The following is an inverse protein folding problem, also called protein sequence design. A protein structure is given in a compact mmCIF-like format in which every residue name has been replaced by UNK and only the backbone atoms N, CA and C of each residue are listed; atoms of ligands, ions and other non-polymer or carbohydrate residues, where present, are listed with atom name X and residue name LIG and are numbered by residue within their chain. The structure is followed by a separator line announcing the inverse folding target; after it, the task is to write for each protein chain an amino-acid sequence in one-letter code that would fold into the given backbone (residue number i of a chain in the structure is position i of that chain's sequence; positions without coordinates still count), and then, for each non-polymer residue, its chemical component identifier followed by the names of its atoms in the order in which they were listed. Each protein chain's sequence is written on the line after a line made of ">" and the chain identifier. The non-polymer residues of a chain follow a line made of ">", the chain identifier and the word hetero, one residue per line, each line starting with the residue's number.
data_IF_021269597401
#
_entry.id   IF_021269597401
#
_cell.length_a   1.000
_cell.length_b   1.000
_cell.length_c   1.000
_cell.angle_alpha   90.00
_cell.angle_beta   90.00
_cell.angle_gamma   90.00
#
_symmetry.space_group_name_H-M   'P 1'
#
loop_
_entity.id
_entity.type
_entity.pdbx_description
1 polymer ?
#
# COMPACT_ATOMS: atom_id res chain seq x y z
N UNK A 1 -7.34 -11.66 21.94
CA UNK A 1 -6.42 -12.59 21.40
C UNK A 1 -6.82 -11.58 19.99
N UNK A 2 -5.36 -11.18 18.97
CA UNK A 2 -5.10 -10.48 17.93
C UNK A 2 -5.00 -11.72 16.50
N UNK A 3 -6.02 -11.45 15.76
CA UNK A 3 -5.81 -12.30 14.52
C UNK A 3 -5.95 -11.41 13.13
N UNK A 4 -4.93 -11.55 12.14
CA UNK A 4 -5.20 -10.75 11.01
C UNK A 4 -5.10 -12.06 9.79
N UNK A 5 -6.19 -11.43 9.00
CA UNK A 5 -6.17 -11.93 7.71
C UNK A 5 -5.58 -10.82 7.12
N UNK A 6 -4.32 -10.97 6.04
CA UNK A 6 -3.75 -10.09 5.39
C UNK A 6 -2.91 -11.34 4.17
N UNK A 7 -2.40 -10.02 3.11
CA UNK A 7 -1.93 -10.76 1.92
C UNK A 7 -0.32 -10.36 2.33
N UNK A 8 0.69 -11.36 1.40
CA UNK A 8 2.03 -10.66 1.54
C UNK A 8 2.55 -9.39 1.51
N UNK A 9 2.35 -9.04 -0.39
CA UNK A 9 2.25 -7.97 -0.61
C UNK A 9 1.62 -6.66 -0.60
N UNK A 10 0.16 -7.04 0.02
CA UNK A 10 -0.53 -5.67 0.17
C UNK A 10 -0.64 -4.72 0.83
N UNK A 11 -0.05 -3.34 0.24
CA UNK A 11 0.22 -1.99 1.06
C UNK A 11 -1.22 -1.80 2.18
N UNK A 12 -2.40 -2.32 2.05
CA UNK A 12 -2.93 -2.22 3.09
C UNK A 12 -2.54 -2.79 4.57
N UNK A 13 -2.32 -4.37 4.30
CA UNK A 13 -1.83 -5.53 5.36
C UNK A 13 -0.40 -4.59 5.35
N UNK A 14 0.51 -4.45 5.09
CA UNK A 14 2.02 -4.03 5.24
C UNK A 14 1.53 -2.59 6.54
N UNK A 15 0.26 -2.01 6.16
CA UNK A 15 0.13 -0.91 7.70
C UNK A 15 -0.28 -1.92 8.90
N UNK A 16 -1.26 -2.07 8.67
CA UNK A 16 -1.49 -3.10 10.14
C UNK A 16 -0.60 -4.15 10.45
N UNK A 17 0.23 -4.90 9.74
CA UNK A 17 1.57 -5.43 10.47
C UNK A 17 2.63 -4.63 11.34
N UNK A 18 2.80 -3.39 10.21
CA UNK A 18 3.83 -2.31 10.63
C UNK A 18 3.30 -2.10 12.19
N UNK A 19 2.30 -1.52 12.78
CA UNK A 19 1.41 -1.42 13.33
C UNK A 19 1.27 -2.70 14.76
N UNK A 20 1.48 -3.22 14.44
CA UNK A 20 1.44 -4.60 15.50
C UNK A 20 2.59 -4.73 15.64
N UNK A 21 3.74 -4.63 14.71
CA UNK A 21 4.99 -4.84 15.34
C UNK A 21 6.09 -3.91 15.76
N UNK A 22 5.40 -2.23 15.81
CA UNK A 22 5.98 -1.20 16.54
C UNK A 22 5.46 -1.39 17.76
N UNK A 23 4.06 -1.75 18.16
CA UNK A 23 3.39 -2.15 19.51
C UNK A 23 3.84 -2.93 19.94
N UNK A 24 4.73 -4.05 19.18
CA UNK A 24 5.29 -5.06 19.96
C UNK A 24 4.32 -6.33 20.04
N UNK A 25 3.34 -5.92 19.87
CA UNK A 25 2.19 -6.69 19.76
C UNK A 25 2.61 -8.52 19.75
N UNK A 26 2.00 -9.41 20.12
CA UNK A 26 1.60 -11.06 19.80
C UNK A 26 0.25 -10.40 18.73
N UNK A 27 0.21 -11.60 18.09
CA UNK A 27 -1.10 -11.87 17.02
C UNK A 27 -0.74 -13.08 16.29
N UNK A 28 -1.72 -13.87 15.74
CA UNK A 28 -1.37 -14.86 14.70
C UNK A 28 -2.41 -14.12 13.16
N UNK A 29 -1.98 -15.00 12.30
CA UNK A 29 -3.40 -14.39 11.24
C UNK A 29 -2.81 -15.48 9.91
N UNK A 30 -3.62 -15.46 9.25
CA UNK A 30 -4.06 -16.11 7.73
C UNK A 30 -3.20 -14.98 6.80
N UNK A 31 -2.22 -16.12 5.50
CA UNK A 31 -1.95 -15.10 4.60
C UNK A 31 -2.95 -15.78 3.88
N UNK A 32 -3.54 -14.76 2.97
CA UNK A 32 -4.33 -15.24 1.51
C UNK A 32 -3.56 -15.05 0.74
N UNK A 33 -4.14 -16.02 -0.17
CA UNK A 33 -3.22 -15.70 -1.70
C UNK A 33 -4.38 -14.92 -2.71
N UNK A 34 -3.95 -13.46 -2.79
CA UNK A 34 -4.57 -12.83 -3.10
C UNK A 34 -5.04 -13.22 -4.88
N UNK A 35 -4.00 -13.50 -5.53
CA UNK A 35 -3.76 -13.93 -6.57
C UNK A 35 -4.29 -14.96 -7.48
N UNK A 36 -4.86 -16.39 -5.87
CA UNK A 36 -5.99 -17.02 -6.13
C UNK A 36 -7.39 -16.79 -5.63
N UNK A 37 -7.29 -15.85 -5.08
CA UNK A 37 -8.74 -15.01 -5.08
C UNK A 37 -9.13 -15.51 -3.71
N UNK A 38 -8.50 -15.91 -2.83
CA UNK A 38 -8.39 -16.41 -1.19
C UNK A 38 -9.21 -15.74 -0.56
N UNK A 39 -9.22 -14.33 -1.12
CA UNK A 39 -10.41 -13.03 -0.25
C UNK A 39 -12.06 -13.24 -0.41
N UNK A 40 -12.04 -13.97 -1.74
CA UNK A 40 -13.47 -14.36 -1.96
C UNK A 40 -14.13 -15.60 -1.76
N UNK A 41 -13.24 -16.19 -0.76
CA UNK A 41 -14.17 -17.34 -0.23
C UNK A 41 -15.16 -17.02 0.57
N UNK A 42 -16.45 -17.77 0.40
CA UNK A 42 -17.10 -17.57 1.47
C UNK A 42 -17.38 -17.38 2.80
N UNK A 43 -16.57 -17.92 3.78
CA UNK A 43 -15.76 -18.26 5.02
C UNK A 43 -15.28 -16.67 5.37
N UNK A 44 -14.71 -16.41 4.49
CA UNK A 44 -14.05 -14.92 4.53
C UNK A 44 -15.03 -13.61 3.88
N UNK A 45 -15.62 -14.05 2.87
CA UNK A 45 -16.64 -12.90 2.91
C UNK A 45 -17.61 -12.36 4.08
N UNK A 46 -17.51 -13.32 4.81
CA UNK A 46 -18.37 -13.45 6.25
C UNK A 46 -17.78 -12.16 7.23
N UNK A 47 -16.47 -12.54 6.99
CA UNK A 47 -15.88 -11.55 7.92
C UNK A 47 -15.42 -10.00 7.54
N UNK A 48 -15.27 -9.80 6.17
CA UNK A 48 -15.19 -9.14 5.06
C UNK A 48 -15.82 -8.84 3.67
N UNK A 49 -17.14 -8.33 3.82
CA UNK A 49 -17.95 -8.23 2.13
C UNK A 49 -16.97 -7.89 1.46
N UNK A 50 -16.38 -6.92 1.53
CA UNK A 50 -15.42 -5.94 0.77
C UNK A 50 -14.35 -7.19 -0.15
N UNK A 51 -14.14 -8.26 0.45
CA UNK A 51 -13.29 -9.41 -0.50
C UNK A 51 -11.70 -8.40 -0.56
N UNK A 52 -11.68 -8.11 0.76
CA UNK A 52 -10.18 -7.21 0.57
C UNK A 52 -9.48 -7.43 1.81
N UNK A 53 -8.42 -7.21 1.75
CA UNK A 53 -7.24 -7.67 3.05
C UNK A 53 -6.90 -5.98 3.56
N UNK A 54 -6.09 -6.06 4.95
CA UNK A 54 -6.59 -6.81 5.38
C UNK A 54 -7.99 -6.61 6.45
N UNK A 55 -7.76 -7.80 7.15
CA UNK A 55 -9.34 -7.92 8.46
C UNK A 55 -8.55 -8.16 9.37
N UNK A 56 -8.97 -7.25 11.05
CA UNK A 56 -8.46 -7.97 11.77
C UNK A 56 -9.75 -8.27 12.62
N UNK A 57 -9.41 -9.70 13.28
CA UNK A 57 -10.27 -9.65 14.66
C UNK A 57 -9.97 -10.00 15.81
N UNK A 58 -10.46 -9.04 16.62
CA UNK A 58 -9.88 -9.13 18.57
C UNK A 58 -11.18 -9.41 18.99
N UNK A 59 -10.57 -10.42 20.26
CA UNK A 59 -11.82 -11.32 21.00
C UNK A 59 -12.93 -10.97 20.12
N UNK A 60 -13.65 -11.98 19.08
CA UNK A 60 -14.50 -12.17 18.11
C UNK A 60 -14.76 -10.87 17.59
N UNK A 61 -14.35 -9.82 17.50
CA UNK A 61 -14.68 -8.12 16.73
C UNK A 61 -14.22 -8.59 15.67
N UNK A 62 -14.56 -7.73 14.68
CA UNK A 62 -14.18 -7.82 13.38
C UNK A 62 -13.93 -6.68 12.95
N UNK A 63 -12.66 -5.77 12.25
CA UNK A 63 -12.56 -4.49 12.43
C UNK A 63 -11.73 -4.60 10.98
N UNK A 64 -12.88 -4.02 9.84
CA UNK A 64 -12.23 -3.80 8.64
C UNK A 64 -11.91 -2.19 8.30
N UNK A 65 -11.11 -2.06 7.30
CA UNK A 65 -10.60 -0.77 6.65
C UNK A 65 -9.04 -0.59 7.08
N UNK A 66 -7.92 -0.54 6.07
CA UNK A 66 -6.84 -0.59 7.05
C UNK A 66 -6.55 0.32 7.85
N UNK A 67 -6.76 2.32 7.67
CA UNK A 67 -6.50 3.20 8.18
C UNK A 67 -7.33 3.29 9.42
N UNK A 68 -8.59 2.37 10.01
CA UNK A 68 -9.44 1.88 10.83
C UNK A 68 -8.82 1.26 11.77
N UNK A 69 -8.15 -0.02 10.97
CA UNK A 69 -7.02 -1.01 11.98
C UNK A 69 -6.14 -0.62 12.29
N UNK A 70 -5.40 0.17 12.14
CA UNK A 70 -4.25 1.04 12.71
C UNK A 70 -4.62 1.67 13.91
N UNK A 71 -5.27 2.91 13.50
CA UNK A 71 -5.94 3.55 14.65
C UNK A 71 -6.64 2.94 16.18
N UNK A 72 -7.65 1.39 15.43
CA UNK A 72 -7.62 1.30 16.44
C UNK A 72 -6.97 0.07 17.41
N UNK A 73 -5.98 -0.20 16.63
CA UNK A 73 -4.75 -0.99 17.42
C UNK A 73 -4.06 -0.04 18.25
N UNK A 74 -3.74 1.06 17.82
CA UNK A 74 -3.17 2.14 18.83
C UNK A 74 -4.14 2.89 19.95
N UNK A 75 -5.54 2.69 19.80
CA UNK A 75 -6.10 2.79 21.06
C UNK A 75 -6.19 1.86 21.82
N UNK A 76 -6.56 0.77 21.61
CA UNK A 76 -6.84 -0.51 22.28
C UNK A 76 -5.75 -0.84 23.47
N UNK A 77 -4.57 -0.69 22.40
CA UNK A 77 -2.87 -0.81 22.67
C UNK A 77 -1.76 0.52 23.46
N UNK A 78 -2.44 1.44 24.52
CA UNK A 78 -2.03 2.54 24.85
C UNK A 78 -0.46 3.05 24.97
N UNK A 79 0.22 1.54 24.96
CA UNK A 79 1.60 1.50 25.97
C UNK A 79 2.51 2.11 25.07
N UNK A 80 2.63 1.69 23.78
CA UNK A 80 4.09 2.46 23.20
C UNK A 80 2.69 3.17 21.86
N UNK A 81 2.37 4.81 22.03
CA UNK A 81 1.61 5.48 20.99
C UNK A 81 2.05 5.79 19.95
N UNK A 82 1.75 5.43 18.84
CA UNK A 82 1.88 6.08 17.13
C UNK A 82 1.12 7.21 17.11
N UNK A 83 0.16 7.47 17.50
CA UNK A 83 -1.05 8.32 17.05
C UNK A 83 -0.32 10.03 18.33
N UNK A 84 -0.23 10.91 17.90
CA UNK A 84 0.00 12.34 18.24
C UNK A 84 -0.73 12.51 20.14
N UNK A 85 -0.34 12.63 20.80
CA UNK A 85 -0.97 13.20 22.11
C UNK A 85 -1.81 14.75 21.62
N UNK A 86 -0.69 15.46 21.10
CA UNK A 86 -1.87 17.12 20.39
C UNK A 86 -2.88 17.02 19.78
N UNK A 87 -3.90 17.49 20.05
CA UNK A 87 -4.79 17.22 19.23
C UNK A 87 -4.81 17.94 17.88
N UNK A 88 -4.29 18.78 17.28
CA UNK A 88 -3.83 19.40 16.14
C UNK A 88 -2.44 18.40 15.38
N UNK A 89 -1.98 17.87 16.04
CA UNK A 89 -0.73 16.78 15.58
C UNK A 89 -1.49 15.74 15.01
N UNK A 90 -2.62 15.19 15.93
CA UNK A 90 -3.66 13.93 14.97
C UNK A 90 -4.06 13.96 14.40
N UNK A 91 -4.98 15.43 14.60
CA UNK A 91 -5.75 16.04 13.03
C UNK A 91 -4.26 15.58 11.67
N UNK A 92 -3.54 16.40 11.77
CA UNK A 92 -2.42 16.07 10.97
C UNK A 92 -1.80 14.75 10.33
N UNK A 93 -2.04 13.51 11.16
CA UNK A 93 -1.53 12.06 10.91
C UNK A 93 -2.67 11.95 10.16
N UNK A 94 -3.78 11.92 10.86
CA UNK A 94 -5.40 11.72 10.04
C UNK A 94 -5.02 12.42 8.65
N UNK A 95 -5.05 13.87 8.47
CA UNK A 95 -5.12 13.96 7.24
C UNK A 95 -3.97 13.43 6.08
N UNK A 96 -2.85 12.99 6.81
CA UNK A 96 -1.80 12.16 5.77
C UNK A 96 -2.64 10.87 5.34
N UNK A 97 -2.98 10.08 6.50
CA UNK A 97 -3.97 9.04 6.07
C UNK A 97 -4.85 9.44 5.14
N UNK A 98 -5.75 10.14 5.27
CA UNK A 98 -6.77 10.50 4.28
C UNK A 98 -6.35 10.75 3.09
N UNK A 99 -5.41 11.51 3.44
CA UNK A 99 -4.39 11.50 1.28
C UNK A 99 -4.51 10.22 0.83
N UNK A 100 -4.08 9.25 1.23
CA UNK A 100 -4.21 7.73 0.89
C UNK A 100 -5.45 7.19 0.50
N UNK A 101 -6.68 7.26 1.61
CA UNK A 101 -7.65 6.83 1.25
C UNK A 101 -8.43 7.38 0.49
N UNK A 102 -8.12 8.84 0.15
CA UNK A 102 -8.90 9.67 -1.29
C UNK A 102 -8.19 9.62 -2.45
N UNK A 103 -7.20 9.11 -2.76
CA UNK A 103 -6.23 9.67 -3.94
C UNK A 103 -5.07 8.09 -4.22
N UNK A 104 -4.52 8.43 -3.13
CA UNK A 104 -3.01 7.28 -3.62
C UNK A 104 -3.11 6.25 -3.69
N UNK A 105 -4.05 5.51 -2.68
CA UNK A 105 -4.46 3.89 -2.68
C UNK A 105 -5.09 3.35 -4.33
N UNK A 106 -6.42 4.49 -4.80
CA UNK A 106 -6.55 3.95 -6.35
C UNK A 106 -5.05 4.38 -7.38
N UNK A 107 -4.44 5.20 -7.29
CA UNK A 107 -3.09 5.18 -7.69
C UNK A 107 -2.28 4.30 -7.65
N UNK A 108 -1.96 3.76 -6.36
CA UNK A 108 -1.32 2.64 -6.45
C UNK A 108 -1.99 1.11 -6.84
N UNK A 109 -2.55 1.24 -6.69
CA UNK A 109 -3.49 0.21 -7.68
C UNK A 109 -3.30 0.29 -9.16
N UNK A 110 -3.59 1.39 -9.53
CA UNK A 110 -3.27 1.38 -11.00
C UNK A 110 -2.12 1.36 -11.51
N UNK A 111 -0.73 1.84 -11.35
CA UNK A 111 0.54 1.49 -11.64
C UNK A 111 1.09 0.30 -11.26
N UNK A 112 0.54 -0.61 -9.88
CA UNK A 112 0.73 -1.52 -9.56
C UNK A 112 0.33 -2.52 -11.00
N UNK A 113 -1.20 -2.63 -10.97
CA UNK A 113 -1.37 -3.71 -12.07
C UNK A 113 -0.81 -3.08 -13.75
N UNK A 114 -0.91 -1.82 -13.68
CA UNK A 114 0.18 -1.26 -15.10
C UNK A 114 1.21 -1.54 -15.34
N UNK A 115 1.87 -1.50 -14.15
CA UNK A 115 3.72 -1.91 -14.35
C UNK A 115 3.79 -3.23 -13.75
N UNK A 116 3.83 -4.24 -12.97
CA UNK A 116 4.00 -5.21 -12.64
C UNK A 116 2.82 -6.54 -12.67
N UNK A 117 1.69 -6.07 -11.96
CA UNK A 117 0.77 -7.42 -11.97
C UNK A 117 0.45 -7.35 -13.49
N UNK A 118 0.27 -6.76 -14.43
CA UNK A 118 0.17 -7.45 -15.99
C UNK A 118 0.99 -8.33 -16.29
N UNK A 119 2.33 -8.74 -16.76
CA UNK A 119 3.26 -9.67 -17.36
C UNK A 119 2.26 -10.94 -16.22
N UNK A 120 2.10 -11.33 -15.52
CA UNK A 120 1.91 -12.69 -14.55
C UNK A 120 0.35 -12.75 -15.22
N UNK A 121 -0.62 -11.73 -15.48
CA UNK A 121 -1.84 -12.14 -15.42
C UNK A 121 -1.96 -11.94 -16.73
N UNK A 122 -0.54 -11.72 -17.69
CA UNK A 122 -1.10 -11.60 -19.33
C UNK A 122 -0.88 -13.01 -19.76
N UNK A 123 0.41 -14.35 -18.82
CA UNK A 123 0.39 -14.99 -19.41
C UNK A 123 -0.89 -15.58 -19.52
N UNK A 124 -2.07 -15.90 -18.58
CA UNK A 124 -2.97 -16.54 -18.56
C UNK A 124 -3.90 -16.63 -19.95
N UNK A 125 -4.51 -17.84 -20.07
CA UNK A 125 -5.65 -17.81 -20.97
C UNK A 125 -6.96 -16.63 -21.68
N UNK A 126 -6.84 -16.20 -22.35
CA UNK A 126 -7.79 -15.09 -22.88
C UNK A 126 -9.10 -15.27 -21.56
N UNK A 127 -9.83 -16.61 -21.80
CA UNK A 127 -10.81 -17.01 -21.04
C UNK A 127 -10.42 -17.07 -19.50
N UNK A 128 -9.80 -17.19 -18.69
CA UNK A 128 -8.92 -17.43 -17.31
C UNK A 128 -9.07 -15.56 -17.13
N UNK A 129 -8.23 -14.87 -18.17
CA UNK A 129 -8.42 -12.99 -17.64
C UNK A 129 -9.27 -12.77 -17.60
N UNK A 130 -10.33 -12.93 -18.40
CA UNK A 130 -11.48 -12.65 -18.67
C UNK A 130 -12.38 -12.89 -17.42
N UNK A 131 -12.36 -14.71 -17.32
CA UNK A 131 -13.56 -14.78 -15.76
C UNK A 131 -12.80 -13.81 -14.73
N UNK A 132 -11.14 -13.55 -14.43
CA UNK A 132 -10.89 -13.04 -13.43
C UNK A 132 -11.13 -11.42 -13.38
N UNK A 133 -11.85 -10.99 -14.66
CA UNK A 133 -11.98 -9.46 -14.69
C UNK A 133 -13.11 -9.50 -14.09
N UNK A 134 -14.32 -10.39 -14.55
CA UNK A 134 -15.43 -10.53 -14.54
C UNK A 134 -16.26 -10.90 -12.73
N UNK A 135 -15.16 -11.31 -12.23
CA UNK A 135 -14.88 -11.70 -10.68
C UNK A 135 -14.91 -10.06 -9.77
N UNK A 136 -14.13 -8.79 -10.44
CA UNK A 136 -14.56 -7.77 -9.50
C UNK A 136 -15.77 -7.17 -9.57
N UNK A 137 -16.44 -7.20 -8.61
CA UNK A 137 -17.83 -6.70 -8.27
C UNK A 137 -17.90 -4.92 -9.05
N UNK A 138 -17.27 -3.98 -8.92
CA UNK A 138 -17.09 -2.70 -9.45
C UNK A 138 -16.60 -2.70 -10.57
N UNK A 139 -17.75 -2.34 -11.42
CA UNK A 139 -17.92 -2.18 -12.92
C UNK A 139 -16.48 -1.26 -13.51
N UNK A 140 -16.56 0.22 -12.66
CA UNK A 140 -15.32 1.01 -12.67
C UNK A 140 -14.32 0.56 -12.65
N UNK A 141 -14.33 0.12 -11.21
CA UNK A 141 -12.46 -0.52 -10.67
C UNK A 141 -12.23 -1.65 -11.34
N UNK A 142 -13.19 -2.80 -12.20
CA UNK A 142 -12.76 -3.51 -13.09
C UNK A 142 -12.24 -3.31 -14.73
N UNK A 143 -13.16 -2.20 -14.90
CA UNK A 143 -12.39 -1.65 -16.24
C UNK A 143 -11.01 -0.70 -16.22
N UNK A 144 -10.99 0.02 -15.49
CA UNK A 144 -9.85 0.61 -15.13
C UNK A 144 -8.89 -0.50 -14.91
N UNK A 145 -8.78 -1.74 -13.96
CA UNK A 145 -7.98 -2.80 -13.96
C UNK A 145 -7.67 -3.45 -15.11
N UNK A 146 -8.69 -3.69 -15.93
CA UNK A 146 -8.16 -4.48 -17.69
C UNK A 146 -7.72 -3.43 -18.59
N UNK A 147 -7.78 -1.93 -18.53
CA UNK A 147 -7.24 -1.39 -19.01
C UNK A 147 -5.74 -0.82 -18.65
N UNK A 148 -5.65 -1.21 -17.13
CA UNK A 148 -4.27 -1.11 -16.96
C UNK A 148 -3.45 -2.41 -17.52
N UNK A 149 -4.16 -3.60 -17.16
CA UNK A 149 -3.29 -4.38 -17.53
C UNK A 149 -2.79 -5.29 -18.89
N UNK A 150 -3.98 -4.73 -19.81
CA UNK A 150 -4.13 -4.64 -21.45
C UNK A 150 -2.96 -3.43 -22.00
N UNK A 151 -2.91 -2.57 -21.31
CA UNK A 151 -2.32 -1.22 -22.32
C UNK A 151 -0.96 -1.13 -21.26
N UNK A 152 -0.63 -1.19 -19.95
CA UNK A 152 0.40 -1.19 -19.41
C UNK A 152 0.07 0.42 -18.87
N UNK A 153 1.41 1.01 -18.90
CA UNK A 153 1.43 2.03 -18.68
C UNK A 153 1.15 3.26 -19.64
N UNK A 154 0.80 3.07 -20.19
CA UNK A 154 0.09 3.99 -21.77
C UNK A 154 -1.58 3.88 -21.69
N UNK A 155 -1.91 2.96 -20.69
CA UNK A 155 -3.23 3.23 -20.28
C UNK A 155 -3.83 4.47 -19.65
N UNK A 156 -4.64 5.39 -19.99
CA UNK A 156 -5.43 6.83 -20.18
C UNK A 156 -5.30 7.14 -18.25
N UNK A 157 -5.61 6.26 -17.56
CA UNK A 157 -5.40 7.02 -16.26
C UNK A 157 -4.42 6.23 -15.25
N UNK A 158 -3.25 5.94 -16.15
CA UNK A 158 -1.92 6.03 -15.16
C UNK A 158 -0.83 7.14 -15.55
N UNK A 159 -1.13 7.95 -16.28
CA UNK A 159 -0.63 9.34 -16.29
C UNK A 159 -0.64 10.47 -15.24
N UNK A 160 -2.31 10.21 -14.41
CA UNK A 160 -2.97 10.38 -13.37
C UNK A 160 -2.54 9.90 -12.37
N UNK A 161 -2.28 8.77 -12.29
CA UNK A 161 -2.01 7.55 -10.72
C UNK A 161 -0.72 8.19 -10.43
N UNK A 162 0.68 8.25 -11.98
CA UNK A 162 1.93 8.93 -11.53
C UNK A 162 1.94 10.34 -10.85
N UNK A 163 1.15 11.17 -11.37
CA UNK A 163 0.85 12.77 -11.07
C UNK A 163 0.35 12.55 -9.63
N UNK A 164 -0.39 12.03 -8.98
CA UNK A 164 -0.99 11.76 -7.58
C UNK A 164 0.16 11.30 -6.73
N UNK A 165 0.96 10.16 -7.39
CA UNK A 165 2.07 9.95 -6.62
C UNK A 165 3.05 11.01 -6.27
N UNK A 166 3.61 11.57 -7.34
CA UNK A 166 4.34 12.83 -7.60
C UNK A 166 4.14 13.85 -6.69
N UNK A 167 2.47 14.04 -6.80
CA UNK A 167 2.14 14.98 -5.64
C UNK A 167 2.33 14.60 -4.08
N UNK A 168 1.50 13.37 -3.93
CA UNK A 168 2.12 13.27 -2.51
C UNK A 168 3.48 13.09 -1.89
N UNK A 169 4.06 12.45 -2.97
CA UNK A 169 5.71 12.46 -2.46
C UNK A 169 6.33 13.84 -2.02
N UNK A 170 5.73 15.20 -3.04
CA UNK A 170 6.13 16.27 -3.10
C UNK A 170 5.75 17.04 -2.11
N UNK A 171 4.27 16.63 -1.07
CA UNK A 171 4.13 16.78 -0.02
C UNK A 171 4.82 16.27 1.26
N UNK A 172 5.28 15.30 0.90
CA UNK A 172 6.32 14.58 1.91
C UNK A 172 7.11 15.67 1.92
N UNK A 173 7.98 15.74 0.87
CA UNK A 173 9.04 16.57 0.99
C UNK A 173 9.26 17.87 1.66
N UNK A 174 8.21 18.90 1.37
CA UNK A 174 8.28 19.93 2.08
C UNK A 174 7.76 19.51 3.59
N UNK A 175 7.19 19.13 3.64
CA UNK A 175 7.21 18.21 5.47
C UNK A 175 8.46 18.09 6.42
N UNK A 176 9.05 16.67 5.22
CA UNK A 176 10.01 16.55 6.11
C UNK A 176 10.85 17.12 5.67
N UNK A 177 11.38 18.25 5.19
CA UNK A 177 12.23 19.27 5.63
C UNK A 177 12.13 20.00 6.62
N UNK A 178 11.39 20.02 7.05
CA UNK A 178 10.85 20.74 8.63
C UNK A 178 10.84 19.98 10.22
N UNK A 179 11.15 18.46 9.48
CA UNK A 179 10.97 17.65 10.99
C UNK A 179 11.40 16.00 10.01
N UNK A 180 12.14 15.63 10.62
CA UNK A 180 12.51 13.93 10.55
C UNK A 180 10.78 12.97 10.32
N UNK A 181 9.88 12.95 10.45
CA UNK A 181 8.76 12.66 10.68
C UNK A 181 7.51 13.42 9.76
N UNK A 182 6.48 12.66 9.64
CA UNK A 182 5.34 13.57 8.85
C UNK A 182 4.19 14.07 10.07
N UNK A 183 4.86 13.72 10.91
CA UNK A 183 4.02 14.91 11.68
C UNK A 183 5.03 15.18 13.03
N UNK A 184 6.22 16.06 13.01
CA UNK A 184 6.88 16.66 13.50
C UNK A 184 8.54 15.84 13.70
N UNK A 185 8.44 15.29 15.51
CA UNK A 185 9.49 14.63 15.83
C UNK A 185 10.00 13.34 16.38
N UNK A 186 8.26 12.50 16.08
CA UNK A 186 8.29 11.10 16.10
C UNK A 186 7.49 10.55 15.21
N UNK A 187 7.73 9.25 15.33
CA UNK A 187 7.07 8.10 13.95
C UNK A 187 5.61 8.04 14.72
N UNK A 188 5.08 7.88 13.43
CA UNK A 188 3.38 8.15 14.04
C UNK A 188 2.90 7.43 12.64
N UNK A 189 1.33 7.05 13.09
CA UNK A 189 0.56 6.41 12.29
C UNK A 189 0.19 6.78 10.71
N UNK A 190 1.25 8.05 10.31
CA UNK A 190 1.12 8.78 8.94
C UNK A 190 2.34 8.18 8.04
N UNK A 191 2.96 8.02 9.12
CA UNK A 191 4.46 7.51 8.76
C UNK A 191 4.06 5.81 8.38
N UNK A 192 3.54 5.48 9.42
CA UNK A 192 3.41 3.68 9.14
C UNK A 192 2.58 3.70 7.79
N UNK A 193 1.40 4.25 7.63
CA UNK A 193 0.35 4.18 6.33
C UNK A 193 1.08 4.27 4.90
N UNK A 194 2.25 6.07 5.05
CA UNK A 194 3.02 6.09 3.90
C UNK A 194 3.78 4.75 3.52
N UNK A 195 4.52 4.45 4.50
CA UNK A 195 5.61 3.49 4.42
C UNK A 195 5.33 2.41 3.21
N UNK A 196 3.89 1.86 3.21
CA UNK A 196 3.41 0.69 2.22
C UNK A 196 3.77 1.32 0.76
N UNK A 197 3.33 2.66 0.97
CA UNK A 197 2.90 3.15 -0.45
C UNK A 197 4.49 3.83 -1.04
N UNK A 198 5.05 4.50 -0.24
CA UNK A 198 6.62 4.62 -0.73
C UNK A 198 7.45 3.38 -1.11
N UNK A 199 7.16 2.05 0.14
CA UNK A 199 7.91 0.88 -0.57
C UNK A 199 7.42 0.34 -1.86
N UNK A 200 5.96 0.39 -2.47
CA UNK A 200 5.44 -0.14 -3.42
C UNK A 200 5.99 0.56 -4.50
N UNK A 201 6.19 2.20 -4.24
CA UNK A 201 6.27 2.82 -5.72
C UNK A 201 8.15 2.33 -6.44
N UNK A 202 8.78 2.30 -5.00
CA UNK A 202 10.25 1.66 -5.58
C UNK A 202 10.11 -0.19 -5.80
N UNK A 203 9.13 -0.42 -5.58
CA UNK A 203 8.74 -2.28 -6.23
C UNK A 203 8.60 -2.04 -7.87
N UNK A 204 8.03 -1.06 -8.17
CA UNK A 204 6.98 -0.54 -9.36
C UNK A 204 8.38 0.21 -10.23
N UNK A 205 9.43 0.49 -9.82
CA UNK A 205 10.74 1.09 -10.54
C UNK A 205 10.45 2.75 -10.69
N UNK A 206 9.54 3.47 -9.54
CA UNK A 206 8.69 4.79 -8.99
C UNK A 206 9.63 5.46 -8.31
N UNK A 207 11.10 4.67 -7.85
CA UNK A 207 11.87 5.59 -6.91
C UNK A 207 12.74 7.24 -7.53
N UNK A 208 12.76 7.22 -9.13
CA UNK A 208 13.13 8.27 -9.67
C UNK A 208 11.96 9.42 -9.46
N UNK A 209 11.22 9.51 -8.13
CA UNK A 209 9.67 10.29 -7.80
C UNK A 209 10.16 11.03 -7.03
N UNK A 210 11.68 10.19 -6.09
CA UNK A 210 12.27 11.29 -5.07
C UNK A 210 14.13 11.54 -5.16
N UNK A 211 14.77 11.07 -6.57
CA UNK A 211 15.54 11.44 -7.11
C UNK A 211 15.99 13.07 -6.44
N UNK A 212 15.57 13.87 -6.96
CA UNK A 212 15.36 15.29 -6.68
C UNK A 212 14.44 15.88 -4.73
N UNK A 213 14.87 14.82 -3.94
CA UNK A 213 13.95 15.04 -2.62
C UNK A 213 14.14 14.36 -1.73
N UNK A 214 15.51 15.14 -0.94
CA UNK A 214 16.47 14.48 0.07
C UNK A 214 16.08 14.13 0.72
N UNK A 215 15.06 14.72 1.68
CA UNK A 215 14.43 14.76 2.87
C UNK A 215 13.34 13.44 2.99
N UNK A 216 12.75 13.26 1.96
CA UNK A 216 12.03 12.18 1.54
C UNK A 216 13.09 10.85 1.41
N UNK A 217 13.91 10.59 0.51
CA UNK A 217 15.05 10.04 0.40
C UNK A 217 15.99 9.32 2.01
N UNK A 218 16.34 10.70 2.75
CA UNK A 218 16.46 10.33 4.32
C UNK A 218 15.32 9.42 5.32
N UNK A 219 14.14 9.94 5.04
CA UNK A 219 12.82 9.82 6.03
C UNK A 219 12.72 8.31 5.45
N UNK A 220 13.10 7.62 4.30
CA UNK A 220 13.03 6.05 4.05
C UNK A 220 14.00 5.55 4.13
N UNK A 221 15.25 6.27 4.81
CA UNK A 221 16.33 5.28 5.33
C UNK A 221 16.14 4.98 7.03
N UNK A 222 15.28 6.36 7.04
CA UNK A 222 15.11 5.71 8.61
C UNK A 222 14.14 5.36 9.00
N UNK A 223 12.91 5.20 8.00
CA UNK A 223 12.29 3.77 8.25
C UNK A 223 12.40 2.71 7.62
N UNK A 224 13.54 2.54 7.09
CA UNK A 224 13.95 1.22 6.72
C UNK A 224 15.55 0.84 8.08
N UNK A 225 15.54 1.87 8.80
CA UNK A 225 16.52 0.90 9.65
C UNK A 225 15.81 0.71 10.87
N UNK A 226 14.02 0.99 11.07
CA UNK A 226 13.33 0.21 11.95
C UNK A 226 13.28 -1.00 12.27
N UNK A 227 13.20 -2.08 13.09
CA UNK A 227 13.20 -3.52 12.71
C UNK A 227 12.13 -4.40 12.54
N UNK A 228 10.59 -3.06 12.65
CA UNK A 228 9.44 -3.53 12.30
C UNK A 228 9.54 -3.59 10.93
N UNK A 229 10.32 -2.58 10.00
CA UNK A 229 10.73 -2.90 8.74
C UNK A 229 10.88 -3.86 8.43
N UNK A 230 11.49 -4.89 8.41
CA UNK A 230 11.99 -6.08 8.04
C UNK A 230 11.20 -7.47 8.33
N UNK A 231 10.32 -6.90 10.03
CA UNK A 231 9.91 -7.76 10.14
C UNK A 231 7.87 -7.86 9.61
N UNK A 232 7.88 -6.52 9.09
CA UNK A 232 6.76 -6.34 8.22
C UNK A 232 6.70 -6.55 6.85
N UNK A 233 7.27 -6.36 6.12
CA UNK A 233 7.70 -5.88 4.84
C UNK A 233 8.15 -7.23 4.30
N UNK A 234 10.01 -7.35 4.74
CA UNK A 234 10.65 -8.14 3.88
C UNK A 234 10.68 -9.60 4.34
N UNK A 235 10.01 -9.78 5.28
CA UNK A 235 10.26 -11.12 5.68
C UNK A 235 8.90 -12.20 5.62
N UNK A 236 7.79 -10.85 4.88
CA UNK A 236 6.93 -11.62 3.76
C UNK A 236 7.07 -11.70 2.50
N UNK A 237 7.82 -10.99 1.91
CA UNK A 237 8.27 -11.28 0.26
C UNK A 237 8.87 -12.52 -0.14
N UNK A 238 7.87 -13.36 -0.69
CA UNK A 238 8.26 -14.20 -0.65
C UNK A 238 9.02 -14.37 -2.33
N UNK A 239 9.48 -15.61 -3.02
CA UNK A 239 10.04 -15.98 -4.28
C UNK A 239 9.15 -15.99 -5.63
N UNK A 240 7.82 -16.27 -4.90
CA UNK A 240 6.82 -15.93 -5.77
C UNK A 240 6.20 -14.24 -6.18
N UNK A 241 6.33 -13.95 -4.83
CA UNK A 241 6.38 -12.25 -5.35
C UNK A 241 7.59 -11.36 -6.17
N UNK A 242 9.03 -11.97 -5.57
CA UNK A 242 9.74 -11.32 -6.65
C UNK A 242 9.56 -11.43 -8.51
N UNK A 243 8.83 -12.98 -8.60
CA UNK A 243 8.69 -13.00 -9.59
C UNK A 243 7.43 -12.23 -10.67
N UNK A 244 6.35 -11.59 -9.70
CA UNK A 244 5.46 -10.77 -10.23
C UNK A 244 5.46 -9.15 -10.28
N UNK A 245 7.14 -9.25 -9.42
CA UNK A 245 7.88 -8.07 -9.33
C UNK A 245 8.91 -7.91 -10.69
N UNK A 246 9.23 -8.95 -11.03
CA UNK A 246 10.14 -8.87 -12.16
C UNK A 246 9.49 -8.40 -13.56
N UNK A 247 9.73 -7.50 -14.18
CA UNK A 247 9.47 -6.48 -15.15
C UNK A 247 10.49 -5.64 -16.17
N UNK A 248 10.37 -5.52 -17.13
CA UNK A 248 11.39 -4.57 -17.79
C UNK A 248 11.13 -3.33 -17.40
N UNK A 249 11.98 -3.05 -16.11
CA UNK A 249 12.20 -1.91 -15.44
C UNK A 249 12.86 -0.14 -16.11
N UNK A 250 13.84 -0.65 -17.04
CA UNK A 250 13.79 0.27 -18.13
C UNK A 250 13.26 1.34 -18.88
N UNK A 251 12.40 0.27 -19.43
CA UNK A 251 10.76 0.74 -20.18
C UNK A 251 10.22 2.25 -19.09
N UNK A 252 10.04 1.20 -18.05
CA UNK A 252 8.72 1.75 -16.97
C UNK A 252 9.05 3.16 -16.87
N UNK A 253 11.00 2.68 -16.06
CA UNK A 253 11.93 4.28 -15.47
C UNK A 253 11.29 5.50 -16.80
N UNK A 254 11.80 5.23 -17.80
CA UNK A 254 11.51 6.15 -19.17
C UNK A 254 10.14 6.96 -19.53
N UNK A 255 9.24 5.62 -19.17
CA UNK A 255 7.79 6.28 -19.56
C UNK A 255 7.24 7.21 -18.45
N UNK A 256 7.73 6.98 -17.25
CA UNK A 256 7.06 7.72 -15.88
C UNK A 256 7.76 9.08 -15.83
N UNK A 257 9.04 9.11 -16.22
CA UNK A 257 9.76 9.86 -16.90
C UNK A 257 9.37 10.88 -17.63
N UNK A 258 8.70 10.51 -18.81
CA UNK A 258 8.09 11.13 -20.18
C UNK A 258 6.54 11.63 -19.45
N UNK A 259 5.53 10.91 -18.41
CA UNK A 259 4.74 11.70 -18.00
C UNK A 259 4.29 13.03 -17.27
N UNK A 260 6.38 12.88 -16.29
CA UNK A 260 6.46 13.65 -14.58
C UNK A 260 6.96 14.90 -15.95
N UNK A 261 7.75 14.73 -17.23
CA UNK A 261 8.18 15.79 -18.21
C UNK A 261 6.97 17.00 -18.82
N UNK A 262 5.94 16.58 -18.88
CA UNK A 262 4.72 16.92 -19.66
C UNK A 262 3.68 18.25 -19.10
N UNK A 263 4.53 19.13 -18.18
CA UNK A 263 3.92 20.03 -17.70
C UNK A 263 4.81 21.10 -17.69
#
# INVERSE_FOLDING_TARGET
>A
MLYLYHGTTSVCAIKARLTLFEKGLKWDGEILDLHRGDQHRPEYLKLNPNGVVPTLVHDGKVIIESTLIIEYIDEVFPDTPLMPTDPYERAQARLWMKKIDDYLHAACSTVTFAIAFRHALLKKTPEELEARFKSIPDPAYRERQRLSVMQGVNAPHVAQAVKNYDKYIGEMESTLSRAPYLVGEKYSLADVAATSYVNRAEMIAMEGLWERRPHVADWLKRIRARPSYDRAITAYFTEADKDRFNFPREETVQKIREILRVD
#
